data_IF_262914290014
#
_entry.id   IF_262914290014
#
_cell.length_a   1.000
_cell.length_b   1.000
_cell.length_c   1.000
_cell.angle_alpha   90.00
_cell.angle_beta   90.00
_cell.angle_gamma   90.00
#
_symmetry.space_group_name_H-M   'P 1'
#
loop_
_entity.id
_entity.type
_entity.pdbx_description
1 polymer ?
#
# COMPACT_ATOMS: atom_id res chain seq x y z
N UNK A 1 -40.37 11.72 -57.02
CA UNK A 1 -40.79 12.34 -55.37
C UNK A 1 -40.53 11.84 -54.54
N UNK A 2 -40.91 10.32 -54.04
CA UNK A 2 -40.73 9.49 -53.44
C UNK A 2 -39.34 9.05 -52.76
N UNK A 3 -38.07 9.00 -53.70
CA UNK A 3 -37.13 8.56 -53.33
C UNK A 3 -36.26 9.66 -52.41
N UNK A 4 -36.88 10.92 -53.02
CA UNK A 4 -36.26 12.03 -52.13
C UNK A 4 -36.81 11.93 -50.71
N UNK A 5 -38.28 11.70 -50.83
CA UNK A 5 -38.42 12.14 -49.57
C UNK A 5 -38.36 10.68 -48.16
N UNK A 6 -37.97 9.35 -48.99
CA UNK A 6 -37.15 8.89 -47.74
C UNK A 6 -35.50 8.96 -47.89
N UNK A 7 -35.06 9.62 -48.38
CA UNK A 7 -33.61 10.13 -48.59
C UNK A 7 -34.06 11.42 -47.26
N UNK A 8 -34.81 12.02 -46.96
CA UNK A 8 -34.73 13.34 -46.30
C UNK A 8 -35.25 12.44 -44.75
N UNK A 9 -36.19 11.57 -44.48
CA UNK A 9 -36.29 10.71 -43.38
C UNK A 9 -34.79 9.88 -43.27
N UNK A 10 -34.41 9.65 -43.72
CA UNK A 10 -33.35 8.99 -43.36
C UNK A 10 -32.05 9.76 -43.05
N UNK A 11 -32.01 10.92 -43.75
CA UNK A 11 -30.99 12.16 -42.85
C UNK A 11 -31.11 12.49 -41.68
N UNK A 12 -32.49 12.86 -41.58
CA UNK A 12 -33.12 13.36 -40.00
C UNK A 12 -33.35 12.41 -39.17
N UNK A 13 -32.97 11.35 -39.35
CA UNK A 13 -33.46 10.01 -38.62
C UNK A 13 -31.36 9.98 -38.37
N UNK A 14 -30.60 9.70 -39.50
CA UNK A 14 -29.43 9.96 -39.22
C UNK A 14 -28.92 11.05 -38.19
N UNK A 15 -29.58 12.23 -38.51
CA UNK A 15 -28.67 13.36 -37.78
C UNK A 15 -29.56 13.35 -36.35
N UNK A 16 -30.72 12.77 -36.28
CA UNK A 16 -30.95 12.62 -34.65
C UNK A 16 -30.32 11.59 -33.89
N UNK A 17 -29.72 10.56 -34.29
CA UNK A 17 -28.56 9.72 -33.87
C UNK A 17 -27.68 10.28 -33.57
N UNK A 18 -27.11 11.11 -34.49
CA UNK A 18 -25.82 12.17 -34.22
C UNK A 18 -25.81 12.84 -33.05
N UNK A 19 -26.94 13.91 -33.22
CA UNK A 19 -27.31 14.67 -32.26
C UNK A 19 -26.94 13.91 -30.42
N UNK A 20 -27.88 12.40 -30.57
CA UNK A 20 -27.85 11.64 -29.31
C UNK A 20 -26.88 11.21 -29.00
N UNK A 21 -25.78 10.69 -29.87
CA UNK A 21 -24.38 10.04 -29.44
C UNK A 21 -23.64 11.23 -29.56
N UNK A 22 -23.93 12.45 -30.06
CA UNK A 22 -22.54 13.50 -29.37
C UNK A 22 -23.36 14.25 -28.03
N UNK A 23 -24.38 14.16 -27.68
CA UNK A 23 -24.95 14.26 -26.23
C UNK A 23 -24.55 13.39 -25.10
N UNK A 24 -24.51 11.78 -25.91
CA UNK A 24 -23.57 10.90 -25.20
C UNK A 24 -22.43 10.50 -25.13
N UNK A 25 -21.87 11.03 -26.23
CA UNK A 25 -20.23 10.94 -26.17
C UNK A 25 -19.48 12.29 -25.34
N UNK A 26 -20.45 13.30 -25.75
CA UNK A 26 -20.01 14.19 -24.35
C UNK A 26 -20.34 14.14 -22.97
N UNK A 27 -21.27 12.67 -22.56
CA UNK A 27 -20.95 12.14 -21.66
C UNK A 27 -20.05 11.56 -21.83
N UNK A 28 -18.91 11.56 -22.26
CA UNK A 28 -17.31 11.03 -21.44
C UNK A 28 -17.55 11.89 -20.01
N UNK A 29 -17.44 10.82 -19.13
CA UNK A 29 -17.23 11.28 -17.74
C UNK A 29 -16.01 12.78 -17.38
N UNK A 30 -16.77 13.52 -17.47
CA UNK A 30 -16.17 14.60 -17.13
C UNK A 30 -15.68 15.10 -16.00
N UNK A 31 -14.42 14.78 -15.92
CA UNK A 31 -13.58 14.83 -14.55
C UNK A 31 -13.44 16.08 -14.21
N UNK A 32 -13.83 16.57 -13.77
CA UNK A 32 -13.76 18.22 -13.54
C UNK A 32 -12.73 18.30 -12.40
N UNK A 33 -12.12 17.30 -11.94
CA UNK A 33 -11.07 17.70 -10.77
C UNK A 33 -9.32 17.90 -11.82
N UNK A 34 -9.95 17.35 -12.54
CA UNK A 34 -8.62 18.04 -14.05
C UNK A 34 -8.34 19.00 -13.98
N UNK A 35 -9.73 20.05 -13.82
CA UNK A 35 -9.61 21.46 -14.59
C UNK A 35 -9.76 22.47 -13.31
N UNK A 36 -9.84 21.78 -12.02
CA UNK A 36 -9.46 22.24 -10.66
C UNK A 36 -8.00 22.46 -10.29
N UNK A 37 -7.46 24.04 -10.18
CA UNK A 37 -5.80 24.41 -10.49
C UNK A 37 -4.95 23.50 -11.08
N UNK A 38 -4.69 24.67 -11.85
CA UNK A 38 -2.88 23.54 -12.78
C UNK A 38 -1.90 24.56 -12.39
N UNK A 39 -0.99 24.41 -11.18
CA UNK A 39 0.23 25.15 -11.34
C UNK A 39 1.36 25.22 -12.73
N UNK A 40 1.17 26.60 -12.83
CA UNK A 40 1.84 27.49 -14.31
C UNK A 40 0.97 27.29 -15.85
N UNK A 41 -0.28 27.38 -15.46
CA UNK A 41 -1.53 26.91 -16.49
C UNK A 41 -1.98 28.10 -16.74
N UNK A 42 -2.01 29.56 -17.20
CA UNK A 42 -3.36 30.79 -17.52
C UNK A 42 -4.59 29.85 -17.08
N UNK A 43 -5.31 30.59 -16.15
CA UNK A 43 -6.81 30.46 -15.86
C UNK A 43 -7.57 29.35 -16.80
N UNK A 44 -7.80 28.01 -16.53
CA UNK A 44 -8.85 27.49 -17.04
C UNK A 44 -10.18 27.86 -16.76
N UNK A 45 -10.82 28.60 -17.82
CA UNK A 45 -12.12 28.92 -17.79
C UNK A 45 -13.07 27.68 -18.21
N UNK A 46 -14.15 27.11 -17.55
CA UNK A 46 -15.12 26.23 -18.37
C UNK A 46 -16.54 26.81 -17.74
N UNK A 47 -17.52 25.68 -18.54
CA UNK A 47 -18.64 25.11 -17.75
C UNK A 47 -18.83 24.04 -16.34
N UNK A 48 -19.25 24.87 -15.58
CA UNK A 48 -19.15 23.66 -14.33
C UNK A 48 -20.01 22.78 -14.12
N UNK A 49 -20.32 21.95 -13.53
CA UNK A 49 -21.82 20.72 -13.15
C UNK A 49 -23.02 22.02 -12.48
N UNK A 50 -22.69 22.75 -12.20
CA UNK A 50 -23.70 23.79 -11.65
C UNK A 50 -24.25 24.73 -13.09
N UNK A 51 -23.99 24.31 -14.19
CA UNK A 51 -24.01 25.30 -15.70
C UNK A 51 -23.54 26.97 -15.22
N UNK A 52 -22.67 27.02 -14.24
CA UNK A 52 -21.74 28.61 -13.80
C UNK A 52 -20.45 27.92 -15.10
N UNK A 53 -20.43 29.18 -15.49
CA UNK A 53 -19.21 29.22 -16.34
C UNK A 53 -18.00 30.10 -15.21
N UNK A 54 -16.84 29.73 -15.37
CA UNK A 54 -15.71 30.58 -14.91
C UNK A 54 -14.73 29.81 -14.09
N UNK A 55 -13.40 30.02 -13.46
CA UNK A 55 -12.85 29.19 -13.21
C UNK A 55 -12.68 28.78 -11.47
N UNK A 56 -11.87 27.96 -11.04
CA UNK A 56 -11.73 27.35 -9.65
C UNK A 56 -10.11 27.48 -9.43
N UNK A 57 -9.22 28.68 -8.56
CA UNK A 57 -8.12 28.11 -8.24
C UNK A 57 -7.70 28.67 -7.02
N UNK A 58 -6.32 28.54 -6.53
CA UNK A 58 -5.74 29.39 -5.22
C UNK A 58 -5.66 30.74 -6.05
N UNK A 59 -5.98 31.74 -5.78
CA UNK A 59 -5.72 32.86 -5.66
C UNK A 59 -4.47 33.50 -5.18
N UNK A 60 -4.03 33.27 -4.02
CA UNK A 60 -3.36 33.41 -3.29
C UNK A 60 -1.73 32.51 -2.77
N UNK A 61 -1.75 31.42 -3.51
CA UNK A 61 -1.39 30.07 -3.26
C UNK A 61 -1.02 30.02 -1.83
N UNK A 62 -2.30 30.42 -0.82
CA UNK A 62 -2.56 29.68 0.51
C UNK A 62 -3.56 28.60 0.44
N UNK A 63 -3.48 27.58 -0.34
CA UNK A 63 -4.47 26.71 -0.64
C UNK A 63 -5.85 26.81 -0.37
N UNK A 64 -5.97 27.74 -0.74
CA UNK A 64 -7.31 27.98 -1.01
C UNK A 64 -8.23 28.14 -1.91
N UNK A 65 -8.86 27.57 -2.39
CA UNK A 65 -9.48 27.15 -3.68
C UNK A 65 -10.89 28.26 -4.03
N UNK A 66 -11.12 29.54 -5.04
CA UNK A 66 -12.39 30.19 -5.48
C UNK A 66 -12.43 30.18 -6.20
N UNK A 67 -13.93 30.16 -6.79
CA UNK A 67 -14.62 30.30 -7.77
C UNK A 67 -14.32 31.82 -7.93
N UNK A 68 -14.19 31.87 -10.06
CA UNK A 68 -14.23 33.44 -10.78
C UNK A 68 -15.44 32.92 -11.42
N UNK A 69 -16.25 33.61 -11.58
CA UNK A 69 -17.50 33.57 -12.65
C UNK A 69 -16.77 34.40 -13.58
N UNK A 70 -16.87 33.93 -15.06
CA UNK A 70 -16.42 34.90 -16.44
C UNK A 70 -17.61 34.34 -17.24
N UNK A 71 -18.84 35.34 -16.84
CA UNK A 71 -20.02 34.97 -17.67
C UNK A 71 -20.12 35.76 -19.21
N UNK A 72 -19.02 36.47 -19.65
CA UNK A 72 -18.66 36.06 -21.14
C UNK A 72 -17.59 35.58 -21.55
N UNK A 73 -16.86 35.11 -21.11
CA UNK A 73 -15.86 34.25 -21.66
C UNK A 73 -14.58 35.22 -21.90
N UNK A 74 -14.35 36.18 -21.88
CA UNK A 74 -13.58 36.83 -22.19
C UNK A 74 -12.85 38.19 -21.31
N UNK A 75 -13.26 38.78 -20.07
CA UNK A 75 -13.61 39.47 -19.29
C UNK A 75 -13.43 39.46 -17.18
N UNK A 76 -12.32 39.30 -16.65
CA UNK A 76 -12.59 39.62 -15.63
C UNK A 76 -13.48 40.77 -14.94
N UNK A 77 -14.89 40.19 -14.95
CA UNK A 77 -15.71 41.28 -13.94
C UNK A 77 -15.09 42.07 -13.08
N UNK A 78 -14.11 41.86 -12.30
CA UNK A 78 -13.73 42.67 -11.23
C UNK A 78 -11.75 43.06 -11.58
N UNK A 79 -11.80 44.14 -10.44
CA UNK A 79 -10.33 44.69 -10.57
C UNK A 79 -9.99 43.64 -9.41
N UNK A 80 -8.37 43.72 -9.95
CA UNK A 80 -7.72 42.19 -8.54
C UNK A 80 -7.63 42.68 -6.84
N UNK A 81 -8.09 43.85 -6.75
CA UNK A 81 -8.62 44.49 -5.18
C UNK A 81 -10.24 43.75 -5.03
N UNK A 82 -11.21 43.49 -5.60
CA UNK A 82 -12.71 42.81 -5.92
C UNK A 82 -12.44 41.24 -5.58
N UNK A 83 -11.70 40.95 -5.96
CA UNK A 83 -11.72 38.86 -5.92
C UNK A 83 -11.78 39.03 -4.64
N UNK A 84 -11.23 39.20 -3.50
CA UNK A 84 -10.96 38.69 -2.27
C UNK A 84 -12.55 38.82 -1.79
N UNK A 85 -12.87 39.58 -1.82
CA UNK A 85 -14.61 39.91 -1.52
C UNK A 85 -15.79 39.48 -2.09
N UNK A 86 -15.86 39.08 -3.51
CA UNK A 86 -16.37 39.02 -4.40
C UNK A 86 -16.72 37.04 -4.98
N UNK A 87 -15.61 36.52 -4.81
CA UNK A 87 -15.13 35.40 -5.23
C UNK A 87 -15.09 33.97 -3.96
N UNK A 88 -16.25 33.16 -3.89
CA UNK A 88 -16.68 32.64 -2.74
C UNK A 88 -15.42 31.66 -2.71
N UNK A 89 -15.21 31.04 -1.57
CA UNK A 89 -14.47 29.77 -1.07
C UNK A 89 -14.94 29.00 -1.62
N UNK A 90 -14.60 27.77 -2.06
CA UNK A 90 -15.02 26.59 -2.72
C UNK A 90 -14.64 25.64 -1.34
N UNK A 91 -13.29 25.24 -1.84
CA UNK A 91 -12.41 24.28 -0.34
C UNK A 91 -11.05 25.14 0.27
N UNK A 92 -10.94 24.36 1.25
CA UNK A 92 -9.50 24.66 1.82
C UNK A 92 -8.98 23.21 2.19
N UNK A 93 -7.84 22.82 3.26
CA UNK A 93 -7.30 22.06 3.58
C UNK A 93 -7.12 20.95 2.89
N UNK A 94 -7.30 20.04 3.71
CA UNK A 94 -6.88 18.08 3.30
C UNK A 94 -7.82 18.17 1.47
N UNK A 95 -8.62 18.66 1.26
CA UNK A 95 -9.30 18.83 0.08
C UNK A 95 -8.53 18.99 -1.14
N UNK A 96 -7.82 20.52 -0.67
CA UNK A 96 -7.15 21.43 -1.89
C UNK A 96 -5.54 20.69 -2.26
N UNK A 97 -5.05 20.53 -0.78
CA UNK A 97 -4.17 19.77 -0.90
C UNK A 97 -4.06 18.38 -1.79
N UNK A 98 -4.89 17.80 -1.41
CA UNK A 98 -5.26 16.42 -2.01
C UNK A 98 -5.31 17.03 -3.67
N UNK A 99 -6.74 17.80 -4.00
CA UNK A 99 -6.40 18.15 -5.75
C UNK A 99 -4.98 18.58 -5.93
N UNK A 100 -3.86 19.20 -5.47
CA UNK A 100 -2.55 20.14 -5.70
C UNK A 100 -1.43 18.56 -6.01
N UNK A 101 -1.47 17.49 -5.38
CA UNK A 101 -0.33 16.34 -5.01
C UNK A 101 -1.28 15.01 -6.23
N UNK A 102 -2.38 14.79 -5.93
CA UNK A 102 -3.01 13.87 -6.21
C UNK A 102 -2.29 13.17 -7.36
N UNK A 103 -1.98 13.86 -8.28
CA UNK A 103 -1.28 13.27 -9.78
C UNK A 103 0.32 12.48 -9.57
N UNK A 104 0.77 13.41 -8.81
CA UNK A 104 2.68 13.15 -8.31
C UNK A 104 2.45 12.57 -7.40
N UNK A 105 1.65 12.04 -6.05
CA UNK A 105 1.96 11.69 -5.03
C UNK A 105 1.19 10.05 -4.58
N UNK A 106 1.55 9.96 -3.63
CA UNK A 106 0.62 8.55 -3.23
C UNK A 106 -0.54 9.20 -2.51
N UNK A 107 -1.91 8.60 -1.96
CA UNK A 107 -2.39 8.89 -1.02
C UNK A 107 -2.02 9.21 0.87
N UNK A 108 -1.09 8.31 0.84
CA UNK A 108 -0.31 7.94 2.03
C UNK A 108 0.59 9.63 1.91
N UNK A 109 1.34 9.52 0.81
CA UNK A 109 2.33 10.82 1.24
C UNK A 109 1.31 12.14 1.09
N UNK A 110 0.27 12.38 0.60
CA UNK A 110 -0.45 13.28 0.52
C UNK A 110 -0.90 13.36 2.16
N UNK A 111 -1.43 12.50 2.72
CA UNK A 111 -1.79 12.74 4.15
C UNK A 111 -0.69 12.85 4.85
N UNK A 112 0.72 12.05 4.76
CA UNK A 112 1.61 13.08 5.22
C UNK A 112 2.55 13.87 5.70
N UNK A 113 2.33 14.29 4.06
CA UNK A 113 3.07 15.84 3.72
C UNK A 113 1.94 16.98 4.21
N UNK A 114 0.99 16.26 4.27
CA UNK A 114 -0.42 17.83 4.63
C UNK A 114 -0.55 17.67 6.46
N UNK A 115 -0.16 16.56 7.05
CA UNK A 115 -0.08 16.51 8.63
C UNK A 115 1.10 16.73 8.84
N UNK A 116 2.21 16.76 8.31
CA UNK A 116 3.70 17.44 8.89
C UNK A 116 3.69 18.31 8.86
N UNK A 117 2.53 19.32 7.65
CA UNK A 117 3.04 21.09 7.18
C UNK A 117 1.97 21.41 8.50
N UNK A 118 0.87 21.09 8.45
CA UNK A 118 -0.53 21.21 9.61
C UNK A 118 0.32 21.60 11.33
N UNK A 119 1.03 20.43 11.35
CA UNK A 119 1.69 20.33 12.53
C UNK A 119 2.93 21.41 12.83
N UNK A 120 3.69 21.48 11.72
CA UNK A 120 4.65 22.54 11.61
C UNK A 120 4.04 24.00 11.82
N UNK A 121 2.87 24.22 11.12
CA UNK A 121 2.31 25.61 11.25
C UNK A 121 1.56 25.34 13.10
N UNK A 122 1.17 24.11 13.84
CA UNK A 122 0.28 24.26 14.63
C UNK A 122 1.66 24.37 15.65
N UNK A 123 2.71 23.95 15.37
CA UNK A 123 4.27 24.19 16.59
C UNK A 123 4.56 25.80 17.06
N UNK A 124 5.01 26.16 15.77
CA UNK A 124 5.50 27.59 15.44
C UNK A 124 4.45 28.64 16.02
N UNK A 125 2.86 28.14 16.31
CA UNK A 125 2.44 28.97 17.23
C UNK A 125 2.12 28.68 18.35
N UNK A 126 1.90 27.70 18.67
CA UNK A 126 1.76 27.03 20.24
C UNK A 126 3.37 27.32 21.22
N UNK A 127 4.51 27.44 20.28
CA UNK A 127 5.87 27.79 21.02
C UNK A 127 5.57 29.49 22.06
N UNK A 128 4.99 30.14 20.65
CA UNK A 128 5.12 31.65 21.07
C UNK A 128 4.01 31.60 22.27
N UNK A 129 2.94 30.84 22.86
CA UNK A 129 2.56 30.70 24.16
C UNK A 129 3.40 30.44 25.30
N UNK A 130 3.18 31.61 26.44
CA UNK A 130 3.48 31.48 27.77
C UNK A 130 3.86 30.18 28.41
N UNK A 131 2.71 29.83 28.37
CA UNK A 131 2.74 28.00 29.09
C UNK A 131 3.00 26.79 27.94
N UNK A 132 3.62 27.04 26.90
CA UNK A 132 4.28 25.75 25.73
C UNK A 132 4.94 24.98 26.40
N UNK A 133 5.89 25.09 27.46
CA UNK A 133 6.83 24.44 27.97
C UNK A 133 6.06 23.35 28.68
N UNK A 134 4.37 23.39 28.95
CA UNK A 134 3.63 22.39 30.06
C UNK A 134 3.18 21.69 29.28
N UNK A 135 2.92 21.86 27.73
CA UNK A 135 2.29 20.63 27.30
C UNK A 135 2.82 20.15 26.38
N UNK A 136 2.53 18.86 25.93
CA UNK A 136 3.35 18.02 24.85
C UNK A 136 2.57 18.45 23.70
N UNK A 137 2.67 19.15 22.82
CA UNK A 137 2.53 20.01 21.95
C UNK A 137 2.21 19.26 20.83
N UNK A 138 2.80 17.74 20.18
CA UNK A 138 1.72 16.66 19.57
C UNK A 138 0.65 16.79 19.82
N UNK A 139 0.92 15.71 21.01
CA UNK A 139 -0.80 15.51 21.59
C UNK A 139 -1.60 16.30 21.71
N UNK A 140 -1.50 17.68 21.74
CA UNK A 140 -2.46 18.85 21.82
C UNK A 140 -2.83 18.78 20.70
N UNK A 141 -2.11 18.66 19.31
CA UNK A 141 -2.22 18.84 18.23
C UNK A 141 -3.41 17.79 17.54
N UNK A 142 -3.05 16.66 18.04
CA UNK A 142 -4.19 15.47 17.76
C UNK A 142 -6.00 15.85 18.60
N UNK A 143 -5.76 16.73 19.79
CA UNK A 143 -6.77 16.58 20.59
C UNK A 143 -7.64 17.62 20.85
N UNK A 144 -7.08 18.83 20.19
CA UNK A 144 -8.75 19.69 20.06
C UNK A 144 -8.64 20.67 19.06
N UNK A 145 -7.82 21.74 18.77
CA UNK A 145 -7.43 22.88 18.35
C UNK A 145 -7.74 22.77 16.54
N UNK A 146 -6.67 21.87 16.40
CA UNK A 146 -6.38 21.74 15.13
C UNK A 146 -7.67 20.69 14.41
N UNK A 147 -7.99 19.95 14.95
CA UNK A 147 -9.00 19.29 14.59
C UNK A 147 -10.06 20.06 14.29
N UNK A 148 -10.79 20.55 15.25
CA UNK A 148 -11.57 21.57 14.54
C UNK A 148 -11.63 22.50 13.51
N UNK A 149 -10.40 23.34 13.21
CA UNK A 149 -9.75 23.77 11.43
C UNK A 149 -10.09 22.98 10.71
N UNK A 150 -9.63 21.92 10.84
CA UNK A 150 -9.60 20.85 9.77
C UNK A 150 -10.95 20.86 9.26
N UNK A 151 -12.20 20.83 10.37
CA UNK A 151 -13.29 20.07 10.13
C UNK A 151 -14.20 21.28 9.69
N UNK A 152 -13.80 22.52 10.22
CA UNK A 152 -14.23 23.58 9.12
C UNK A 152 -13.60 23.54 8.00
N UNK A 153 -12.32 23.24 7.33
CA UNK A 153 -11.98 23.06 6.46
C UNK A 153 -12.93 22.11 5.73
N UNK A 154 -12.90 21.16 6.13
CA UNK A 154 -13.54 20.18 5.33
C UNK A 154 -14.87 20.74 4.91
N UNK A 155 -15.88 21.20 6.13
CA UNK A 155 -17.23 21.70 5.49
C UNK A 155 -17.11 22.64 5.15
N UNK A 156 -16.32 24.02 4.69
CA UNK A 156 -16.19 25.51 3.69
C UNK A 156 -15.96 24.53 2.67
N UNK A 157 -15.37 23.15 2.08
CA UNK A 157 -15.13 22.57 1.04
C UNK A 157 -16.22 21.58 0.27
N UNK A 158 -17.47 21.70 1.14
CA UNK A 158 -18.52 21.11 0.37
C UNK A 158 -18.95 22.12 -0.51
N UNK A 159 -18.70 23.30 -0.78
CA UNK A 159 -19.20 24.25 -1.80
C UNK A 159 -18.60 23.88 -3.37
N UNK A 160 -17.78 22.73 -2.91
CA UNK A 160 -17.29 22.26 -4.19
C UNK A 160 -17.95 21.68 -5.01
N UNK A 161 -19.00 20.62 -4.38
CA UNK A 161 -19.81 19.88 -4.52
C UNK A 161 -20.80 19.92 -5.79
N UNK A 162 -21.22 21.41 -5.79
CA UNK A 162 -22.35 21.85 -6.75
C UNK A 162 -21.73 22.23 -8.15
N UNK A 163 -19.86 22.46 -8.36
CA UNK A 163 -19.54 22.52 -9.53
C UNK A 163 -18.89 21.46 -9.99
N UNK A 164 -18.65 20.20 -9.41
CA UNK A 164 -18.36 18.52 -10.19
C UNK A 164 -19.26 17.76 -10.33
N UNK A 165 -19.04 16.59 -11.43
CA UNK A 165 -19.65 15.40 -11.02
C UNK A 165 -20.42 14.96 -9.91
N UNK A 166 -21.12 14.19 -9.49
CA UNK A 166 -21.32 13.16 -8.27
C UNK A 166 -20.73 12.14 -8.46
N UNK A 167 -19.48 12.02 -9.07
CA UNK A 167 -19.10 10.91 -9.40
C UNK A 167 -17.44 11.58 -8.89
N UNK A 168 -17.26 12.72 -9.51
CA UNK A 168 -15.90 13.53 -8.18
C UNK A 168 -15.98 13.50 -6.82
N UNK A 169 -17.30 14.36 -6.50
CA UNK A 169 -18.01 14.40 -5.25
C UNK A 169 -17.96 13.10 -4.54
N UNK A 170 -17.81 11.98 -4.46
CA UNK A 170 -17.77 10.91 -4.12
C UNK A 170 -15.93 10.81 -4.10
N UNK A 171 -15.44 10.47 -4.91
CA UNK A 171 -13.86 10.45 -4.90
C UNK A 171 -13.09 11.51 -3.69
N UNK A 172 -13.87 12.86 -3.83
CA UNK A 172 -13.51 14.01 -2.74
C UNK A 172 -13.96 12.88 -1.36
N UNK A 173 -15.26 12.73 -1.21
CA UNK A 173 -16.12 12.43 -0.01
C UNK A 173 -15.07 10.92 0.61
N UNK A 174 -14.42 10.11 -0.43
CA UNK A 174 -13.52 8.88 -0.09
C UNK A 174 -12.27 9.53 0.82
N UNK A 175 -11.73 10.38 -0.25
CA UNK A 175 -10.27 10.87 0.28
C UNK A 175 -10.24 11.99 2.14
N UNK A 176 -11.49 12.31 2.20
CA UNK A 176 -12.13 13.16 3.43
C UNK A 176 -11.98 11.73 4.10
N UNK A 177 -13.11 11.11 4.10
CA UNK A 177 -13.14 10.06 5.21
C UNK A 177 -11.82 8.82 5.56
N UNK A 178 -11.27 8.72 4.32
CA UNK A 178 -9.99 7.77 4.56
C UNK A 178 -8.51 8.36 5.54
N UNK A 179 -8.91 10.18 5.17
CA UNK A 179 -7.83 11.06 6.19
C UNK A 179 -8.34 11.01 7.48
N UNK A 180 -10.05 10.80 7.71
CA UNK A 180 -10.13 10.98 9.25
C UNK A 180 -9.38 9.63 10.50
N UNK A 181 -9.64 8.49 9.10
CA UNK A 181 -9.13 7.20 9.75
C UNK A 181 -7.60 7.07 9.52
N UNK A 182 -6.82 8.42 8.75
CA UNK A 182 -5.65 8.64 8.78
C UNK A 182 -5.23 9.27 10.25
N UNK A 183 -6.16 10.10 10.70
CA UNK A 183 -5.83 11.03 11.41
C UNK A 183 -5.64 10.01 13.01
N UNK A 184 -6.80 9.26 13.31
CA UNK A 184 -6.83 8.29 14.36
C UNK A 184 -6.03 7.48 14.08
N UNK A 185 -5.31 6.67 13.11
CA UNK A 185 -4.56 6.09 13.64
C UNK A 185 -3.31 6.70 13.56
N UNK A 186 -2.83 7.76 13.37
CA UNK A 186 -1.79 8.48 13.39
C UNK A 186 -1.43 9.21 14.80
N UNK A 187 -3.15 9.47 15.77
CA UNK A 187 -2.70 9.84 17.07
C UNK A 187 -2.43 8.71 18.15
N UNK A 188 -2.83 7.42 17.15
CA UNK A 188 -2.70 6.09 18.55
C UNK A 188 -1.27 5.85 17.97
N UNK A 189 -0.17 5.73 16.93
CA UNK A 189 0.99 5.85 16.65
C UNK A 189 1.87 6.64 17.46
N UNK A 190 1.42 8.23 17.80
CA UNK A 190 1.59 9.19 18.53
C UNK A 190 1.90 8.94 20.15
N UNK A 191 1.07 7.58 20.40
CA UNK A 191 0.97 7.59 21.73
C UNK A 191 1.77 6.18 21.90
N UNK A 192 2.33 5.39 21.33
CA UNK A 192 2.93 3.89 21.43
C UNK A 192 4.30 4.19 20.67
N UNK A 193 4.59 5.29 20.28
CA UNK A 193 6.37 5.40 19.23
C UNK A 193 6.74 5.30 20.63
N UNK A 194 7.78 4.09 20.59
CA UNK A 194 8.72 3.64 21.39
C UNK A 194 9.87 4.25 20.75
N UNK A 195 10.83 4.18 21.19
CA UNK A 195 11.79 4.82 20.91
C UNK A 195 12.64 4.42 20.05
N UNK A 196 12.25 3.22 19.12
CA UNK A 196 12.74 2.83 17.85
C UNK A 196 12.92 3.80 17.24
N UNK A 197 14.02 3.59 16.75
CA UNK A 197 14.69 4.31 15.42
C UNK A 197 13.78 3.66 14.40
N UNK A 198 13.97 4.79 12.75
CA UNK A 198 13.21 4.12 11.68
C UNK A 198 13.60 3.05 10.81
N UNK A 199 14.63 3.01 11.11
CA UNK A 199 15.48 1.46 10.21
C UNK A 199 15.20 0.21 11.66
N UNK A 200 14.70 0.13 12.64
CA UNK A 200 14.43 -0.95 13.39
C UNK A 200 13.28 -1.14 13.23
N UNK A 201 12.36 -0.26 13.36
CA UNK A 201 10.80 0.03 12.86
C UNK A 201 10.75 -0.68 11.36
N UNK A 202 11.43 -0.58 10.69
CA UNK A 202 11.49 -1.10 9.40
C UNK A 202 11.35 -2.45 8.80
N UNK A 203 12.60 -2.84 9.86
CA UNK A 203 13.23 -3.96 9.79
C UNK A 203 12.10 -4.81 10.51
N UNK A 204 11.70 -4.35 11.30
CA UNK A 204 10.57 -5.40 12.44
C UNK A 204 9.09 -5.19 11.68
N UNK A 205 8.36 -4.25 10.77
CA UNK A 205 7.17 -4.96 9.88
C UNK A 205 7.92 -5.56 8.91
N UNK A 206 9.05 -5.63 7.79
CA UNK A 206 9.41 -6.70 7.19
C UNK A 206 9.52 -7.92 7.58
N UNK A 207 9.73 -7.83 8.97
CA UNK A 207 9.76 -9.51 9.44
C UNK A 207 8.50 -9.93 9.60
N UNK A 208 7.69 -8.93 10.22
CA UNK A 208 6.41 -9.23 9.99
C UNK A 208 5.46 -9.69 9.35
N UNK A 209 5.92 -8.62 8.15
CA UNK A 209 4.84 -9.31 6.54
C UNK A 209 5.86 -10.81 6.39
N UNK A 210 7.18 -11.24 6.75
CA UNK A 210 7.47 -11.95 6.17
C UNK A 210 6.49 -13.40 7.05
N UNK A 211 6.67 -13.44 8.55
CA UNK A 211 5.88 -14.23 8.96
C UNK A 211 4.45 -14.58 8.53
N UNK A 212 3.72 -13.46 8.20
CA UNK A 212 2.08 -13.42 8.21
C UNK A 212 2.21 -13.72 6.88
N UNK A 213 3.25 -13.64 5.55
CA UNK A 213 3.39 -14.24 4.45
C UNK A 213 3.26 -15.79 4.32
N UNK A 214 4.15 -16.62 5.64
CA UNK A 214 4.11 -17.66 5.93
C UNK A 214 3.71 -18.59 6.73
N UNK A 215 3.10 -17.68 7.39
CA UNK A 215 1.90 -18.51 8.59
C UNK A 215 0.57 -17.82 9.19
N UNK A 216 -0.02 -16.48 7.73
CA UNK A 216 -1.18 -16.04 7.72
C UNK A 216 -2.22 -16.94 7.98
N UNK A 217 -2.13 -18.74 7.66
CA UNK A 217 -2.95 -19.51 7.82
C UNK A 217 -3.56 -19.83 9.06
N UNK A 218 -2.06 -19.41 10.31
CA UNK A 218 -2.30 -19.91 11.24
C UNK A 218 -3.32 -19.09 12.19
N UNK A 219 -3.44 -17.90 11.87
CA UNK A 219 -3.94 -16.73 12.33
C UNK A 219 -5.79 -17.20 11.95
N UNK A 220 -6.40 -16.86 12.92
CA UNK A 220 -7.95 -16.84 12.90
C UNK A 220 -8.17 -15.50 12.76
N UNK A 221 -8.69 -15.09 12.21
CA UNK A 221 -9.15 -13.16 12.38
C UNK A 221 -10.46 -13.06 12.53
N UNK A 222 -11.34 -14.36 12.95
CA UNK A 222 -12.86 -14.56 13.52
C UNK A 222 -12.51 -14.06 14.83
N UNK A 223 -11.66 -14.24 15.95
CA UNK A 223 -12.04 -14.33 17.38
C UNK A 223 -10.46 -14.07 17.73
N UNK A 224 -10.57 -12.78 18.59
CA UNK A 224 -9.59 -12.16 19.38
C UNK A 224 -8.79 -12.99 20.10
N UNK A 225 -9.00 -13.77 20.92
CA UNK A 225 -8.30 -14.51 21.97
C UNK A 225 -7.98 -16.23 21.64
N UNK A 226 -8.70 -16.17 20.18
CA UNK A 226 -8.32 -17.89 20.51
C UNK A 226 -7.38 -18.35 19.59
N UNK A 227 -7.07 -17.62 18.29
CA UNK A 227 -5.71 -17.64 17.32
C UNK A 227 -4.68 -17.41 18.10
N UNK A 228 -3.55 -18.27 17.62
CA UNK A 228 -1.62 -17.95 17.68
C UNK A 228 -1.72 -16.61 16.92
N UNK A 229 -1.40 -15.79 18.10
CA UNK A 229 -1.00 -14.37 18.24
C UNK A 229 0.34 -14.01 17.23
N UNK A 230 0.71 -13.08 16.46
CA UNK A 230 2.05 -12.84 16.26
C UNK A 230 3.21 -12.92 17.21
N UNK A 231 2.69 -12.28 17.89
CA UNK A 231 3.95 -12.11 19.45
C UNK A 231 4.49 -13.49 19.85
N UNK A 232 3.79 -14.83 19.69
CA UNK A 232 3.45 -16.09 19.98
C UNK A 232 5.09 -16.59 18.75
N UNK A 233 5.49 -15.89 17.88
CA UNK A 233 6.52 -16.56 17.01
C UNK A 233 7.41 -16.47 17.75
N UNK A 234 8.72 -17.36 17.52
CA UNK A 234 9.68 -17.16 18.33
C UNK A 234 10.73 -15.99 17.31
N UNK A 235 10.66 -15.58 16.21
CA UNK A 235 11.19 -14.80 15.57
C UNK A 235 10.93 -13.33 16.15
N UNK A 236 10.08 -12.85 17.02
CA UNK A 236 9.11 -11.74 17.37
C UNK A 236 9.70 -11.96 19.13
N UNK A 237 10.28 -12.59 19.84
CA UNK A 237 10.68 -12.61 21.38
C UNK A 237 11.76 -11.04 21.65
N UNK A 238 12.61 -11.10 21.04
CA UNK A 238 13.73 -9.73 21.06
C UNK A 238 12.77 -8.35 20.89
N UNK A 239 11.29 -8.54 20.48
CA UNK A 239 10.86 -6.79 20.43
C UNK A 239 9.64 -7.22 21.43
N UNK A 240 9.65 -6.01 21.93
CA UNK A 240 8.54 -5.69 23.07
C UNK A 240 7.37 -5.75 22.42
N UNK A 241 5.90 -6.31 23.46
CA UNK A 241 4.22 -5.95 22.92
C UNK A 241 4.40 -4.44 22.32
N UNK A 242 5.49 -3.37 23.06
CA UNK A 242 4.65 -2.13 22.65
C UNK A 242 5.63 -1.97 20.82
N UNK A 243 6.80 -2.51 20.90
CA UNK A 243 7.46 -2.15 19.49
C UNK A 243 6.83 -2.78 18.44
N UNK A 244 6.24 -4.11 18.85
CA UNK A 244 5.21 -4.75 17.84
C UNK A 244 4.28 -4.01 17.28
N UNK A 245 3.60 -3.37 18.77
CA UNK A 245 2.07 -2.62 18.73
C UNK A 245 2.33 -1.28 17.59
N UNK A 246 3.19 -0.74 17.81
CA UNK A 246 3.71 0.37 17.17
C UNK A 246 4.24 0.16 15.23
N UNK A 247 4.46 -1.16 15.13
CA UNK A 247 4.97 -1.56 13.67
C UNK A 247 3.75 -2.10 13.41
N UNK A 248 2.58 -2.72 14.16
CA UNK A 248 1.35 -2.68 14.17
C UNK A 248 0.95 -1.43 13.15
N UNK A 249 0.54 -0.31 13.93
CA UNK A 249 -0.48 0.55 13.72
C UNK A 249 0.17 1.53 12.30
N UNK A 250 1.63 1.37 12.20
CA UNK A 250 1.93 1.58 11.07
C UNK A 250 2.05 0.85 9.50
N UNK A 251 2.35 -0.10 9.57
CA UNK A 251 1.39 -0.53 8.94
C UNK A 251 0.18 -1.21 8.52
N UNK A 252 -0.39 -1.10 8.96
CA UNK A 252 -2.15 -0.92 8.87
C UNK A 252 -1.88 0.83 8.78
N UNK A 253 -1.48 1.52 8.74
CA UNK A 253 -1.70 2.87 8.37
C UNK A 253 -1.02 3.14 6.81
N UNK A 254 0.01 2.18 6.71
CA UNK A 254 0.41 1.93 5.29
C UNK A 254 -0.53 1.07 4.38
N UNK A 255 -1.82 0.57 5.40
CA UNK A 255 -2.33 -0.20 4.18
C UNK A 255 -1.88 -1.66 3.82
N UNK A 256 -0.80 -1.83 4.64
CA UNK A 256 0.02 -3.49 4.40
C UNK A 256 -0.94 -4.32 5.27
N UNK A 257 -1.10 -4.34 5.84
CA UNK A 257 -2.48 -5.02 7.21
C UNK A 257 -3.43 -4.69 7.31
N UNK A 258 -4.26 -5.15 8.03
CA UNK A 258 -5.51 -5.51 8.96
C UNK A 258 -5.13 -5.62 10.34
N UNK A 259 -5.59 -5.07 11.49
CA UNK A 259 -5.29 -5.41 12.90
C UNK A 259 -6.58 -4.20 13.25
N UNK A 260 -6.79 -5.38 14.75
CA UNK A 260 -7.92 -5.20 15.67
C UNK A 260 -7.01 -4.60 16.89
N UNK A 261 -7.68 -2.96 16.84
CA UNK A 261 -6.58 -2.41 18.10
C UNK A 261 -8.57 -2.30 19.03
N UNK A 262 -8.09 -2.88 20.25
CA UNK A 262 -9.13 -1.98 21.33
C UNK A 262 -8.58 -0.80 22.14
N UNK A 263 -9.45 -0.07 21.83
CA UNK A 263 -9.41 1.49 21.96
C UNK A 263 -9.92 1.67 22.97
N UNK A 264 -10.18 2.11 24.38
CA UNK A 264 -10.87 2.46 25.32
C UNK A 264 -10.27 4.09 25.58
N UNK A 265 -11.05 4.89 26.12
CA UNK A 265 -10.57 6.74 25.97
C UNK A 265 -9.29 6.38 26.72
N UNK A 266 -9.03 6.01 27.68
CA UNK A 266 -7.48 5.96 28.47
C UNK A 266 -6.46 5.18 28.23
N UNK A 267 -6.49 4.13 27.89
CA UNK A 267 -5.41 3.20 27.65
C UNK A 267 -5.59 2.22 26.11
N UNK A 268 -4.42 2.22 25.14
CA UNK A 268 -4.47 1.42 24.11
C UNK A 268 -3.68 -0.28 24.37
N UNK A 269 -5.64 -1.39 24.32
CA UNK A 269 -4.72 -2.36 23.89
C UNK A 269 -4.43 -2.81 23.14
N UNK A 270 -3.89 -4.33 23.46
CA UNK A 270 -2.57 -4.94 22.67
C UNK A 270 -3.38 -4.84 21.03
N UNK A 271 -2.22 -4.86 19.87
CA UNK A 271 -2.90 -5.12 18.77
C UNK A 271 -2.93 -6.30 18.66
N UNK A 272 -4.19 -7.51 17.95
CA UNK A 272 -4.11 -8.25 17.13
C UNK A 272 -4.43 -8.26 16.24
N UNK A 273 -3.72 -9.13 15.68
CA UNK A 273 -3.18 -9.03 14.10
C UNK A 273 -3.53 -10.30 13.02
N UNK A 274 -4.11 -9.59 12.39
CA UNK A 274 -5.13 -10.38 11.70
C UNK A 274 -4.98 -10.57 10.34
N UNK A 275 -4.82 -10.08 9.43
CA UNK A 275 -4.65 -9.79 7.72
C UNK A 275 -3.53 -8.95 6.90
N UNK A 276 -2.71 -9.99 6.39
CA UNK A 276 -1.85 -9.22 5.13
C UNK A 276 -2.37 -9.19 3.94
N UNK A 277 -2.60 -7.71 4.01
CA UNK A 277 -3.25 -7.45 2.45
C UNK A 277 -2.59 -7.12 0.97
N UNK A 278 -2.73 -6.86 0.05
CA UNK A 278 -2.35 -7.18 -1.38
C UNK A 278 -1.06 -6.18 -1.40
N UNK A 279 -1.09 -4.70 -1.09
CA UNK A 279 -0.23 -3.36 -0.58
C UNK A 279 1.10 -4.23 0.10
N UNK A 280 0.80 -4.71 1.40
CA UNK A 280 1.65 -5.40 2.35
C UNK A 280 2.65 -6.76 1.40
N UNK A 281 1.79 -7.53 0.32
CA UNK A 281 2.64 -8.65 -0.15
C UNK A 281 3.53 -7.84 -0.71
N UNK A 282 3.02 -7.07 -1.62
CA UNK A 282 3.98 -6.50 -2.77
C UNK A 282 4.99 -5.46 -2.34
N UNK A 283 5.26 -4.74 -1.24
CA UNK A 283 5.84 -4.47 -0.04
C UNK A 283 7.17 -5.10 -0.18
N UNK A 284 6.34 -5.98 0.36
CA UNK A 284 7.72 -7.49 1.45
C UNK A 284 8.64 -7.72 -0.18
N UNK A 285 7.87 -8.26 -1.30
CA UNK A 285 7.94 -8.81 -2.53
C UNK A 285 9.20 -7.50 -2.95
N UNK A 286 8.82 -6.61 -3.33
CA UNK A 286 9.89 -5.58 -3.40
C UNK A 286 11.38 -5.18 -2.26
N UNK A 287 10.77 -5.02 -1.25
CA UNK A 287 11.95 -5.24 0.03
C UNK A 287 12.91 -6.54 -0.15
N UNK A 288 12.63 -7.69 -0.60
CA UNK A 288 12.79 -8.86 -0.47
C UNK A 288 14.12 -9.28 -1.70
N UNK A 289 13.53 -8.18 -3.00
CA UNK A 289 14.08 -8.03 -4.56
C UNK A 289 15.27 -6.92 -4.14
N UNK A 290 15.33 -6.06 -3.01
CA UNK A 290 15.99 -5.05 -3.58
C UNK A 290 17.09 -5.36 -2.55
N UNK A 291 16.99 -6.27 -1.34
CA UNK A 291 18.00 -6.70 -0.43
C UNK A 291 18.51 -8.15 -0.99
N UNK A 292 17.94 -8.61 -1.92
CA UNK A 292 18.79 -9.85 -2.99
C UNK A 292 19.65 -8.60 -3.93
N UNK A 293 19.24 -7.85 -4.55
CA UNK A 293 20.27 -6.45 -4.78
C UNK A 293 21.65 -5.98 -4.47
N UNK A 294 21.24 -5.70 -2.86
CA UNK A 294 21.76 -5.43 -2.37
C UNK A 294 23.31 -6.30 -1.45
N UNK A 295 22.89 -7.89 -2.04
CA UNK A 295 23.70 -8.47 -1.95
C UNK A 295 24.86 -9.34 -3.41
N UNK A 296 24.47 -7.97 -4.00
CA UNK A 296 24.80 -8.30 -5.31
C UNK A 296 25.97 -6.89 -6.03
N UNK A 297 25.89 -5.98 -5.07
CA UNK A 297 26.70 -4.79 -5.45
C UNK A 297 28.60 -5.02 -4.97
N UNK A 298 29.56 -5.96 -5.35
CA UNK A 298 30.56 -6.09 -5.68
C UNK A 298 31.16 -4.53 -5.67
N UNK A 299 31.87 -4.12 -4.84
CA UNK A 299 33.17 -3.25 -5.39
C UNK A 299 33.98 -3.72 -6.61
N UNK A 300 34.47 -3.08 -7.06
CA UNK A 300 35.11 -3.71 -8.25
C UNK A 300 36.69 -3.91 -8.19
N UNK A 301 36.63 -4.25 -7.25
CA UNK A 301 38.38 -5.30 -6.67
C UNK A 301 38.17 -6.26 -5.39
N UNK A 302 37.70 -7.21 -5.96
CA UNK A 302 38.36 -9.04 -5.64
C UNK A 302 37.58 -9.66 -6.70
N UNK A 303 37.84 -9.77 -7.92
CA UNK A 303 38.33 -11.03 -8.68
C UNK A 303 39.21 -11.87 -7.90
N UNK A 304 38.25 -12.94 -6.51
CA UNK A 304 38.60 -14.87 -7.03
C UNK A 304 37.96 -15.32 -6.35
N UNK A 305 37.31 -16.10 -6.78
CA UNK A 305 36.37 -17.64 -5.92
C UNK A 305 36.07 -17.60 -4.19
N UNK A 306 35.13 -17.89 -4.62
CA UNK A 306 34.18 -18.45 -3.33
C UNK A 306 32.89 -19.66 -4.35
N UNK A 307 34.03 -20.86 -4.35
CA UNK A 307 33.82 -22.46 -4.73
C UNK A 307 32.75 -22.79 -3.64
N UNK A 308 31.46 -22.36 -3.52
CA UNK A 308 30.53 -23.22 -2.64
C UNK A 308 31.28 -24.08 -2.50
N UNK A 309 31.41 -24.55 -1.73
CA UNK A 309 32.57 -25.97 -0.88
C UNK A 309 31.72 -26.88 -0.44
N UNK A 310 31.65 -28.26 -1.02
CA UNK A 310 30.96 -29.46 -0.50
C UNK A 310 31.05 -29.83 1.04
N UNK A 311 31.67 -29.10 2.10
CA UNK A 311 31.53 -28.90 3.16
C UNK A 311 29.77 -28.13 3.43
N UNK A 312 29.30 -27.20 3.09
CA UNK A 312 27.80 -26.93 3.42
C UNK A 312 27.15 -27.59 2.53
N UNK A 313 27.35 -28.11 1.28
CA UNK A 313 26.21 -29.35 0.92
C UNK A 313 26.14 -30.38 2.05
N UNK A 314 27.13 -30.68 2.41
CA UNK A 314 27.24 -31.89 3.77
C UNK A 314 26.41 -31.53 4.76
N UNK A 315 26.49 -30.60 5.54
CA UNK A 315 26.34 -30.07 6.73
C UNK A 315 24.58 -29.75 6.46
N UNK A 316 24.38 -28.92 5.28
CA UNK A 316 22.94 -28.92 5.04
C UNK A 316 21.92 -30.39 4.95
N UNK A 317 22.51 -31.93 4.49
CA UNK A 317 21.98 -32.94 4.18
C UNK A 317 22.13 -33.98 5.55
N UNK A 318 22.69 -33.49 5.93
CA UNK A 318 23.13 -34.56 7.38
C UNK A 318 22.38 -34.89 8.33
N UNK A 319 21.18 -33.87 8.63
CA UNK A 319 19.87 -33.97 9.25
C UNK A 319 18.69 -34.85 8.65
N UNK A 320 19.20 -34.77 7.52
CA UNK A 320 18.24 -36.25 6.28
C UNK A 320 18.90 -37.25 6.68
N UNK A 321 20.13 -37.87 7.30
CA UNK A 321 20.55 -38.83 6.89
C UNK A 321 21.11 -39.53 8.76
N UNK A 322 20.29 -39.04 9.73
CA UNK A 322 20.29 -39.15 10.72
C UNK A 322 21.41 -39.02 11.28
N UNK A 323 22.66 -38.13 10.49
CA UNK A 323 24.00 -37.84 11.64
C UNK A 323 24.92 -38.50 10.89
N UNK A 324 24.53 -38.99 9.69
CA UNK A 324 25.95 -39.80 9.25
C UNK A 324 26.02 -39.48 7.70
N UNK A 325 27.22 -38.53 8.08
CA UNK A 325 28.86 -37.87 7.35
C UNK A 325 28.58 -38.77 6.32
N UNK A 326 29.17 -40.66 6.39
CA UNK A 326 29.45 -41.49 5.47
C UNK A 326 28.99 -41.65 4.63
N UNK A 327 27.15 -41.98 4.24
CA UNK A 327 26.32 -41.90 3.57
C UNK A 327 25.83 -40.32 2.92
N UNK A 328 26.02 -39.58 3.69
CA UNK A 328 25.59 -38.16 2.71
C UNK A 328 26.81 -38.28 1.83
N UNK A 329 28.19 -38.39 1.98
CA UNK A 329 29.10 -38.30 0.99
C UNK A 329 28.96 -39.32 -0.28
N UNK A 330 28.72 -40.94 0.19
CA UNK A 330 28.31 -41.63 -0.72
C UNK A 330 26.93 -41.02 -1.35
N UNK A 331 26.03 -40.87 -1.01
CA UNK A 331 24.73 -40.00 -1.89
C UNK A 331 25.45 -38.53 -2.71
N UNK A 332 26.12 -38.21 -1.81
CA UNK A 332 27.01 -36.44 -2.90
C UNK A 332 27.36 -36.86 -4.06
N UNK A 333 28.10 -37.67 -3.67
CA UNK A 333 29.01 -38.46 -5.14
C UNK A 333 28.19 -38.83 -5.72
N UNK A 334 27.55 -39.99 -5.59
CA UNK A 334 26.54 -40.75 -6.33
C UNK A 334 25.03 -39.82 -7.24
N UNK A 335 24.64 -38.84 -7.11
CA UNK A 335 23.92 -37.91 -7.20
C UNK A 335 24.71 -37.15 -8.65
N UNK A 336 26.18 -36.92 -8.26
CA UNK A 336 26.90 -36.00 -9.51
C UNK A 336 27.31 -37.01 -10.42
N UNK A 337 26.94 -38.57 -10.86
CA UNK A 337 27.47 -38.99 -11.97
C UNK A 337 25.78 -39.72 -12.09
N UNK A 338 25.21 -39.58 -11.59
CA UNK A 338 24.00 -40.06 -12.35
C UNK A 338 23.02 -38.79 -13.43
N UNK A 339 22.79 -39.44 -14.54
CA UNK A 339 23.15 -38.22 -15.92
C UNK A 339 21.67 -37.34 -15.75
N UNK A 340 20.54 -37.90 -15.04
CA UNK A 340 19.16 -37.83 -15.50
C UNK A 340 18.35 -37.40 -14.05
N UNK A 341 17.38 -36.77 -14.02
CA UNK A 341 16.51 -36.86 -12.77
C UNK A 341 15.38 -37.80 -12.24
N UNK A 342 15.15 -38.68 -13.34
CA UNK A 342 14.45 -40.10 -13.13
C UNK A 342 14.98 -40.77 -11.97
N UNK A 343 16.23 -41.32 -12.99
CA UNK A 343 17.04 -41.74 -12.10
C UNK A 343 17.67 -41.26 -10.61
N UNK A 344 18.06 -39.77 -10.47
CA UNK A 344 17.98 -39.36 -9.62
C UNK A 344 17.11 -39.85 -8.39
N UNK A 345 15.65 -39.38 -8.66
CA UNK A 345 14.28 -39.53 -8.49
C UNK A 345 14.44 -40.85 -7.15
N UNK A 346 14.77 -41.88 -8.48
CA UNK A 346 14.63 -43.63 -7.98
C UNK A 346 15.60 -44.14 -7.04
N UNK A 347 16.91 -43.42 -7.36
CA UNK A 347 18.11 -43.87 -6.98
C UNK A 347 17.56 -43.10 -5.10
N UNK A 348 17.33 -41.90 -4.68
CA UNK A 348 16.75 -41.22 -3.44
C UNK A 348 15.44 -42.34 -3.06
N UNK A 349 14.48 -42.61 -3.82
CA UNK A 349 13.62 -43.13 -2.92
C UNK A 349 13.95 -45.17 -2.72
N UNK A 350 15.00 -45.57 -3.27
CA UNK A 350 15.64 -46.56 -3.01
C UNK A 350 16.44 -46.51 -1.02
N UNK A 351 17.16 -45.12 -1.23
CA UNK A 351 17.64 -44.99 -0.43
C UNK A 351 16.86 -44.79 0.83
N UNK A 352 15.78 -43.88 0.73
CA UNK A 352 13.99 -43.47 1.58
C UNK A 352 13.80 -45.39 2.09
N UNK A 353 13.26 -46.01 1.24
CA UNK A 353 12.72 -47.25 1.67
C UNK A 353 13.60 -48.35 2.39
N UNK A 354 14.99 -48.18 2.37
CA UNK A 354 15.65 -48.70 3.26
C UNK A 354 16.20 -48.22 4.29
N UNK A 355 15.25 -46.87 4.75
CA UNK A 355 15.77 -46.09 6.07
C UNK A 355 16.72 -45.91 5.87
N UNK A 356 17.93 -45.39 4.97
CA UNK A 356 18.64 -44.84 5.07
C UNK A 356 18.72 -43.21 5.16
N UNK A 357 17.80 -42.60 4.76
CA UNK A 357 17.15 -41.32 4.14
C UNK A 357 16.05 -41.02 5.17
N UNK A 358 15.74 -40.14 5.81
CA UNK A 358 14.48 -39.69 6.60
C UNK A 358 13.77 -39.93 5.71
N UNK A 359 12.21 -40.65 6.19
CA UNK A 359 11.34 -40.67 5.38
C UNK A 359 10.56 -39.85 4.45
N UNK A 360 9.63 -39.63 3.38
CA UNK A 360 8.63 -38.99 2.45
C UNK A 360 8.64 -37.64 3.09
N UNK A 361 8.49 -37.46 4.46
CA UNK A 361 7.78 -35.90 4.74
C UNK A 361 8.91 -34.87 4.48
N UNK A 362 10.15 -35.12 4.53
CA UNK A 362 11.12 -34.65 4.56
C UNK A 362 11.74 -33.96 3.02
N UNK A 363 10.65 -34.65 2.08
CA UNK A 363 11.36 -34.87 0.52
C UNK A 363 11.53 -33.47 -0.01
N UNK A 364 10.54 -32.33 0.50
CA UNK A 364 10.77 -30.76 0.23
C UNK A 364 12.34 -30.37 0.20
N UNK A 365 12.66 -30.43 1.35
CA UNK A 365 14.13 -30.20 1.89
C UNK A 365 14.97 -30.94 1.36
N UNK A 366 14.86 -31.99 1.44
CA UNK A 366 15.89 -32.44 0.11
C UNK A 366 15.95 -32.08 -1.25
N UNK A 367 15.33 -31.54 -1.94
CA UNK A 367 14.98 -31.33 -3.52
C UNK A 367 15.41 -29.71 -3.24
N UNK A 368 14.87 -29.10 -2.26
CA UNK A 368 15.34 -27.86 -1.98
C UNK A 368 16.43 -27.42 -1.94
N UNK A 369 17.71 -28.70 -1.01
CA UNK A 369 19.12 -28.57 -1.01
C UNK A 369 19.82 -28.56 -2.38
N UNK A 370 19.25 -30.04 -2.90
CA UNK A 370 19.94 -30.72 -4.01
C UNK A 370 19.73 -29.48 -5.55
N UNK A 371 18.56 -28.49 -5.54
CA UNK A 371 18.66 -27.59 -5.88
C UNK A 371 19.50 -26.81 -6.06
N UNK A 372 19.77 -25.71 -4.49
CA UNK A 372 20.60 -25.03 -4.27
C UNK A 372 21.73 -25.45 -4.92
N UNK A 373 22.44 -26.74 -4.58
CA UNK A 373 23.61 -26.92 -5.17
C UNK A 373 24.05 -27.58 -6.39
N UNK A 374 22.71 -27.34 -7.47
CA UNK A 374 22.92 -27.44 -8.93
C UNK A 374 23.04 -29.10 -8.93
N UNK A 375 22.51 -30.01 -8.09
CA UNK A 375 22.15 -31.63 -8.24
C UNK A 375 21.10 -31.81 -8.40
N UNK A 376 19.82 -31.55 -8.59
CA UNK A 376 19.05 -31.70 -9.24
C UNK A 376 17.92 -31.10 -9.54
N UNK A 377 17.71 -30.60 -10.52
CA UNK A 377 16.21 -29.75 -11.34
C UNK A 377 15.16 -30.31 -11.49
N UNK A 378 13.82 -29.70 -10.86
CA UNK A 378 12.52 -30.45 -10.99
C UNK A 378 12.43 -29.95 -12.44
N UNK A 379 11.69 -30.94 -13.32
CA UNK A 379 10.71 -30.56 -14.51
C UNK A 379 9.78 -29.37 -13.52
N UNK A 380 8.92 -29.09 -14.58
CA UNK A 380 8.03 -28.00 -14.38
C UNK A 380 6.80 -28.99 -13.94
N UNK A 381 6.28 -29.82 -14.93
CA UNK A 381 5.49 -30.47 -14.73
C UNK A 381 5.37 -31.40 -13.03
N UNK A 382 6.65 -32.18 -12.78
CA UNK A 382 6.75 -32.81 -11.83
C UNK A 382 6.40 -32.11 -10.53
N UNK A 383 7.03 -30.75 -10.43
CA UNK A 383 6.70 -29.72 -9.32
C UNK A 383 5.06 -29.36 -9.40
N UNK A 384 4.60 -29.16 -10.43
CA UNK A 384 2.85 -28.75 -10.10
C UNK A 384 1.97 -30.22 -9.61
N UNK A 385 2.67 -31.34 -10.30
CA UNK A 385 2.32 -32.70 -9.61
C UNK A 385 2.27 -32.86 -8.14
N UNK A 386 3.40 -32.37 -7.74
CA UNK A 386 3.87 -32.56 -6.15
C UNK A 386 2.98 -32.06 -5.11
N UNK A 387 2.48 -30.59 -5.99
CA UNK A 387 1.32 -29.30 -4.99
C UNK A 387 -0.15 -30.12 -5.68
N UNK A 388 -0.07 -30.25 -6.78
CA UNK A 388 -1.80 -31.27 -7.08
C UNK A 388 -2.39 -32.28 -6.06
N UNK A 389 -1.80 -32.90 -5.88
CA UNK A 389 -1.80 -34.31 -5.24
C UNK A 389 -2.10 -34.48 -3.48
N UNK A 390 -2.25 -32.40 -2.97
CA UNK A 390 -2.82 -32.13 -1.78
C UNK A 390 -4.47 -32.01 -1.83
N UNK A 391 -4.85 -31.20 -3.18
CA UNK A 391 -5.94 -30.69 -3.40
C UNK A 391 -7.18 -31.56 -3.25
N UNK A 392 -6.68 -32.78 -3.80
CA UNK A 392 -7.76 -33.93 -4.10
C UNK A 392 -8.06 -34.89 -3.27
N UNK A 393 -7.30 -34.69 -1.86
CA UNK A 393 -7.44 -35.61 -0.56
C UNK A 393 -8.29 -35.09 0.20
N UNK A 394 -9.35 -34.38 -0.07
CA UNK A 394 -10.49 -34.16 0.93
C UNK A 394 -12.24 -34.17 0.20
N UNK A 395 -12.21 -35.02 0.11
CA UNK A 395 -14.07 -35.50 -0.28
C UNK A 395 -13.82 -36.83 0.26
N UNK A 396 -14.82 -36.87 1.59
CA UNK A 396 -15.52 -37.59 2.27
C UNK A 396 -14.90 -38.21 3.34
#
# INVERSE_FOLDING_TARGET
MEIIVVFLIFLLFYWNIFVILKQKGDKMVENYLDDIYKPGVNHCFRLWANGKYGSIYDLENNCVLRFIEAPDGTHYKYKEEDWKQKSPVLASGIVVWWLLYRRSKSVLDIYESYCQMRMAQYKARREKDADSWKCDIEDEFFNKEWLDIERKCVYESQALFGFVSEQDGKEIQVIINNYWSFIKHTKLLSKVSSHMNSDNLLELEYKILDILSLHGNEIDTSKKNESKQICNYTELRLYTEEEIREASLDMQKKGWIYCFVDDTQDELGPAYWHKLLSPGIIALREFLKNNSRKKEQPTFDECHNVLKTDDDLQTELEPLFYGNKEEVAKYINKMRVIPNNTEKARFTAELVNHNIISNLSYKKRLWDVLKKHGLYEPSFTNWCNYINKYIEKKVY
#
